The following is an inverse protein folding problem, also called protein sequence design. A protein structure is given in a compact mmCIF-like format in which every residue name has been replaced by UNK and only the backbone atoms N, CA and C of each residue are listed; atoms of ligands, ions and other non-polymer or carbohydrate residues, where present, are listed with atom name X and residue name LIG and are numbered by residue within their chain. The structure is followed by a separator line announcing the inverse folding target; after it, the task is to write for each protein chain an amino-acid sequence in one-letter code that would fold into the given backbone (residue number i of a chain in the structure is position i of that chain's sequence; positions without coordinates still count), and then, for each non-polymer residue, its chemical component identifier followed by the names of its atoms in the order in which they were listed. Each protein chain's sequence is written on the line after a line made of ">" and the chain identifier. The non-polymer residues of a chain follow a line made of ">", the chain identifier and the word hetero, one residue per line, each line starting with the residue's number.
data_IF_450372358080
#
_entry.id   IF_450372358080
#
_cell.length_a   1.000
_cell.length_b   1.000
_cell.length_c   1.000
_cell.angle_alpha   90.00
_cell.angle_beta   90.00
_cell.angle_gamma   90.00
#
_symmetry.space_group_name_H-M   'P 1'
#
loop_
_entity.id
_entity.type
_entity.pdbx_description
1 polymer ?
#
# COMPACT_ATOMS: atom_id res chain seq x y z
N UNK A 1 -50.61 23.58 55.41
CA UNK A 1 -49.84 23.58 54.38
C UNK A 1 -48.59 23.36 54.33
N UNK A 2 -48.10 22.39 53.12
CA UNK A 2 -46.79 21.76 52.55
C UNK A 2 -47.09 20.09 53.13
N UNK A 3 -47.63 19.47 51.66
CA UNK A 3 -46.28 17.87 51.09
C UNK A 3 -46.05 17.14 52.05
N UNK A 4 -46.40 15.66 51.58
CA UNK A 4 -45.70 14.79 51.38
C UNK A 4 -44.85 14.44 50.10
N UNK A 5 -43.54 14.14 50.56
CA UNK A 5 -42.43 13.20 49.60
C UNK A 5 -42.76 12.31 48.78
N UNK A 6 -42.66 12.18 47.47
CA UNK A 6 -41.85 10.88 46.48
C UNK A 6 -41.67 10.90 45.98
N UNK A 7 -40.72 11.21 44.72
CA UNK A 7 -40.12 10.05 43.95
C UNK A 7 -38.87 10.78 42.99
N UNK A 8 -37.78 11.01 43.73
CA UNK A 8 -36.52 11.17 43.15
C UNK A 8 -35.71 10.02 42.40
N UNK A 9 -36.11 9.63 41.27
CA UNK A 9 -35.39 8.63 40.30
C UNK A 9 -34.09 8.37 40.23
N UNK A 10 -33.22 7.39 40.79
CA UNK A 10 -32.05 7.18 41.11
C UNK A 10 -31.24 6.80 39.71
N UNK A 11 -30.52 7.89 38.79
CA UNK A 11 -29.95 7.96 37.47
C UNK A 11 -28.99 7.05 38.35
N UNK A 12 -28.33 6.15 38.08
CA UNK A 12 -26.74 5.46 38.04
C UNK A 12 -26.16 5.93 36.77
N UNK A 13 -25.19 6.80 36.51
CA UNK A 13 -24.53 7.05 35.41
C UNK A 13 -23.99 5.55 34.64
N UNK A 14 -24.01 5.33 34.15
CA UNK A 14 -23.38 4.11 33.24
C UNK A 14 -22.14 4.83 33.09
N UNK A 15 -20.85 4.09 33.51
CA UNK A 15 -19.40 4.07 33.54
C UNK A 15 -19.91 3.64 32.21
N UNK A 16 -18.86 4.26 31.10
CA UNK A 16 -18.48 4.34 29.78
C UNK A 16 -17.76 3.08 29.55
N UNK A 17 -17.53 1.90 29.53
CA UNK A 17 -16.57 0.73 29.11
C UNK A 17 -15.97 1.75 28.53
N UNK A 18 -14.78 2.21 28.74
CA UNK A 18 -13.81 2.16 27.53
C UNK A 18 -13.66 0.84 26.98
N UNK A 19 -13.10 0.74 26.11
CA UNK A 19 -13.00 -0.73 24.96
C UNK A 19 -11.55 -0.39 24.90
N UNK A 20 -10.75 -0.80 25.91
CA UNK A 20 -9.13 -1.17 25.62
C UNK A 20 -9.45 -1.49 24.03
N UNK A 21 -9.05 -1.12 22.82
CA UNK A 21 -8.79 -1.17 21.57
C UNK A 21 -6.96 -1.86 22.16
N UNK A 22 -6.35 -2.89 21.50
CA UNK A 22 -5.90 -3.56 21.36
C UNK A 22 -4.57 -2.65 20.97
N UNK A 23 -3.46 -2.30 21.25
CA UNK A 23 -2.03 -1.78 20.42
C UNK A 23 -2.05 -1.41 19.01
N UNK A 24 -2.31 -2.64 18.27
CA UNK A 24 -2.38 -3.17 16.80
C UNK A 24 -3.68 -2.40 16.06
N UNK A 25 -5.20 -2.76 16.90
CA UNK A 25 -6.03 -1.80 16.88
C UNK A 25 -6.13 -0.41 16.54
N UNK A 26 -5.54 0.38 17.85
CA UNK A 26 -5.29 1.78 17.66
C UNK A 26 -3.88 1.96 16.56
N UNK A 27 -3.60 1.20 16.15
CA UNK A 27 -1.68 1.58 15.06
C UNK A 27 -2.46 1.21 13.87
N UNK A 28 -3.50 0.15 13.50
CA UNK A 28 -4.26 0.11 12.19
C UNK A 28 -5.60 1.44 11.89
N UNK A 29 -6.30 1.86 13.36
CA UNK A 29 -6.93 3.23 12.94
C UNK A 29 -6.07 4.26 13.23
N UNK A 30 -5.01 4.47 13.63
CA UNK A 30 -4.31 6.08 13.17
C UNK A 30 -3.54 6.08 12.21
N UNK A 31 -2.87 4.65 11.30
CA UNK A 31 -2.80 4.81 10.01
C UNK A 31 -3.82 5.23 9.21
N UNK A 32 -4.84 4.36 9.08
CA UNK A 32 -5.84 4.77 8.36
C UNK A 32 -6.23 6.07 8.59
N UNK A 33 -6.26 7.01 9.16
CA UNK A 33 -6.90 8.34 9.74
C UNK A 33 -5.50 8.88 9.15
N UNK A 34 -4.03 8.60 8.80
CA UNK A 34 -3.32 9.48 8.26
C UNK A 34 -3.06 9.10 6.68
N UNK A 35 -3.70 8.11 6.04
CA UNK A 35 -3.74 7.75 5.10
C UNK A 35 -5.42 8.97 4.37
N UNK A 36 -6.08 9.67 4.89
CA UNK A 36 -7.03 10.46 4.81
C UNK A 36 -6.55 12.06 5.41
N UNK A 37 -5.49 12.35 6.03
CA UNK A 37 -5.23 13.39 6.42
C UNK A 37 -4.23 13.82 5.54
N UNK A 38 -3.65 12.98 4.55
CA UNK A 38 -2.36 12.92 4.36
C UNK A 38 -0.73 13.47 4.66
N UNK A 39 -0.48 12.51 6.11
CA UNK A 39 0.60 12.92 6.49
C UNK A 39 1.45 12.30 6.74
N UNK A 40 2.70 11.94 6.24
CA UNK A 40 3.15 10.73 5.80
C UNK A 40 4.52 10.57 7.16
N UNK A 41 4.51 11.87 7.35
CA UNK A 41 5.62 11.89 8.15
C UNK A 41 5.02 11.77 9.63
N UNK A 42 4.02 11.91 10.44
CA UNK A 42 3.18 11.19 11.57
C UNK A 42 3.01 9.47 11.14
N UNK A 43 2.42 9.18 9.83
CA UNK A 43 2.45 7.85 10.12
C UNK A 43 4.13 7.18 10.10
N UNK A 44 5.13 7.60 9.50
CA UNK A 44 6.27 7.22 9.77
C UNK A 44 6.91 7.27 11.35
N UNK A 45 6.56 8.03 11.97
CA UNK A 45 6.79 8.43 13.07
C UNK A 45 5.89 7.38 14.35
N UNK A 46 5.08 7.21 13.81
CA UNK A 46 4.35 5.93 14.42
C UNK A 46 4.81 4.77 14.37
N UNK A 47 5.18 4.07 13.29
CA UNK A 47 5.97 3.07 12.59
C UNK A 47 7.26 2.93 13.91
N UNK A 48 8.54 4.31 13.71
CA UNK A 48 9.65 4.05 14.12
C UNK A 48 9.30 3.62 15.63
N UNK A 49 7.70 4.23 16.09
CA UNK A 49 7.47 4.16 17.44
C UNK A 49 7.11 2.65 17.75
N UNK A 50 6.64 2.50 16.96
CA UNK A 50 5.92 0.58 16.88
C UNK A 50 7.47 0.18 16.72
N UNK A 51 8.13 -0.44 16.26
CA UNK A 51 9.29 -0.52 16.25
C UNK A 51 10.11 -0.42 17.68
N UNK A 52 10.23 0.83 18.26
CA UNK A 52 10.93 0.97 19.28
C UNK A 52 10.40 0.74 20.47
N UNK A 53 9.07 0.35 20.79
CA UNK A 53 8.51 -0.52 21.47
C UNK A 53 7.97 -1.82 21.69
N UNK A 54 8.81 -2.57 20.55
CA UNK A 54 8.70 -3.87 19.55
C UNK A 54 7.27 -4.29 19.86
N UNK A 55 6.63 -3.31 19.30
CA UNK A 55 5.27 -3.92 18.98
C UNK A 55 5.41 -5.32 17.99
N UNK A 56 4.04 -5.87 17.87
CA UNK A 56 3.76 -7.40 16.99
C UNK A 56 3.09 -6.43 15.56
N UNK A 57 4.04 -6.50 14.35
CA UNK A 57 3.29 -5.90 13.43
C UNK A 57 2.99 -7.35 12.88
N UNK A 58 2.11 -7.01 11.73
CA UNK A 58 1.56 -7.97 10.94
C UNK A 58 1.07 -7.81 9.44
N UNK A 59 0.59 -8.40 8.71
CA UNK A 59 0.67 -8.18 7.39
C UNK A 59 -0.37 -6.67 6.96
N UNK A 60 -1.32 -6.68 7.75
CA UNK A 60 -2.38 -5.56 7.55
C UNK A 60 -1.63 -4.47 8.00
N UNK A 61 -0.58 -4.33 8.76
CA UNK A 61 0.46 -3.07 9.44
C UNK A 61 1.03 -2.93 8.33
N UNK A 62 1.80 -3.71 7.71
CA UNK A 62 3.02 -3.32 6.38
C UNK A 62 2.08 -2.96 5.36
N UNK A 63 1.05 -3.52 4.87
CA UNK A 63 -0.13 -3.27 3.46
C UNK A 63 -0.55 -1.86 3.80
N UNK A 64 -1.37 -1.21 4.86
CA UNK A 64 -1.44 0.02 4.94
C UNK A 64 -0.14 1.24 4.96
N UNK A 65 1.03 0.67 5.64
CA UNK A 65 2.06 1.35 5.30
C UNK A 65 2.72 1.64 3.84
N UNK A 66 2.66 0.09 3.07
CA UNK A 66 3.33 0.33 1.67
C UNK A 66 2.08 1.21 1.06
N UNK A 67 0.74 0.91 0.59
CA UNK A 67 -0.28 1.28 0.51
C UNK A 67 -0.24 3.10 0.64
N UNK A 68 0.26 3.68 1.80
CA UNK A 68 0.28 5.11 2.33
C UNK A 68 1.65 5.59 1.66
N UNK A 69 2.73 5.05 1.44
CA UNK A 69 3.97 5.51 0.79
C UNK A 69 3.63 5.15 -1.14
N UNK A 70 2.97 3.90 -1.21
CA UNK A 70 2.60 4.51 -2.56
C UNK A 70 1.97 5.48 -3.00
N UNK A 71 0.88 5.94 -2.47
CA UNK A 71 0.23 7.02 -3.02
C UNK A 71 0.86 8.75 -2.97
N UNK A 72 2.12 8.81 -1.68
CA UNK A 72 2.79 9.88 -1.80
C UNK A 72 4.16 9.92 -2.41
N UNK A 73 4.35 8.73 -2.72
CA UNK A 73 5.17 8.63 -4.05
C UNK A 73 5.10 9.68 -5.42
N UNK A 74 3.54 9.44 -5.20
CA UNK A 74 3.28 10.52 -6.77
C UNK A 74 3.38 12.04 -6.14
N UNK A 75 3.64 12.26 -5.19
CA UNK A 75 3.97 14.22 -4.84
C UNK A 75 5.13 14.30 -4.65
N UNK A 76 5.51 15.21 -5.05
CA UNK A 76 6.85 15.93 -5.40
C UNK A 76 7.53 16.10 -3.91
N UNK A 77 6.59 16.71 -3.08
CA UNK A 77 7.37 16.95 -1.77
C UNK A 77 7.74 15.95 -0.66
N UNK A 78 7.06 14.91 -0.85
CA UNK A 78 6.89 13.56 -0.17
C UNK A 78 7.74 12.75 -1.20
N UNK A 79 8.14 12.50 -1.95
CA UNK A 79 8.23 11.50 -3.40
C UNK A 79 9.90 10.94 -2.48
N UNK A 80 10.49 11.44 -1.81
CA UNK A 80 12.25 11.06 -1.68
C UNK A 80 11.87 9.90 -0.35
N UNK A 81 11.11 10.78 0.67
CA UNK A 81 10.46 10.03 1.97
C UNK A 81 9.75 8.72 1.52
N UNK A 82 8.48 8.97 0.97
CA UNK A 82 8.24 7.62 0.73
C UNK A 82 8.34 6.64 -0.16
N UNK A 83 9.57 6.82 -0.60
CA UNK A 83 10.54 5.68 -1.61
C UNK A 83 11.16 5.60 -0.44
N UNK A 84 12.01 6.00 0.36
CA UNK A 84 12.84 5.70 1.14
C UNK A 84 12.16 4.70 2.13
N UNK A 85 11.14 5.30 2.74
CA UNK A 85 9.91 4.32 3.86
C UNK A 85 9.75 3.34 3.22
N UNK A 86 9.25 3.57 1.99
CA UNK A 86 8.80 1.97 1.49
C UNK A 86 9.01 1.13 1.14
N UNK A 87 10.02 1.08 0.58
CA UNK A 87 11.47 0.18 1.04
C UNK A 87 11.79 -0.41 2.31
N UNK A 88 12.45 0.05 3.07
CA UNK A 88 12.08 -0.03 4.02
C UNK A 88 10.94 -0.70 4.67
N UNK A 89 9.60 -0.10 4.59
CA UNK A 89 8.83 -1.11 5.29
C UNK A 89 8.83 -2.66 4.45
N UNK A 90 9.14 -2.90 3.38
CA UNK A 90 8.93 -3.95 2.51
C UNK A 90 10.14 -4.88 2.91
N UNK A 91 11.11 -4.26 3.45
CA UNK A 91 12.52 -5.22 3.40
C UNK A 91 12.58 -5.40 5.28
N UNK A 92 12.07 -4.51 6.11
CA UNK A 92 11.47 -5.14 7.64
C UNK A 92 10.39 -6.09 7.29
N UNK A 93 9.50 -6.04 6.51
CA UNK A 93 8.04 -7.25 6.60
C UNK A 93 8.76 -8.81 6.05
N UNK A 94 9.62 -8.30 5.22
CA UNK A 94 10.66 -9.96 4.58
C UNK A 94 11.60 -9.91 5.63
N UNK A 95 12.00 -9.14 6.36
CA UNK A 95 13.00 -9.97 7.57
C UNK A 95 12.24 -10.49 8.73
N UNK A 96 11.32 -10.23 8.72
CA UNK A 96 10.28 -10.73 9.70
C UNK A 96 9.00 -12.10 9.18
N UNK A 97 9.56 -12.56 7.54
CA UNK A 97 8.90 -13.71 7.57
C UNK A 97 7.65 -13.51 7.29
N UNK A 98 7.30 -12.55 7.15
CA UNK A 98 5.76 -12.42 6.73
C UNK A 98 5.68 -12.25 5.04
N UNK A 99 4.49 -13.06 5.44
CA UNK A 99 4.37 -13.53 3.41
C UNK A 99 3.49 -12.00 3.06
N UNK A 100 3.93 -11.28 2.12
CA UNK A 100 3.25 -10.62 0.84
C UNK A 100 2.51 -10.98 0.27
N UNK A 101 0.73 -9.93 0.06
CA UNK A 101 -0.19 -10.14 -0.94
C UNK A 101 0.45 -9.47 -2.21
N UNK A 102 -0.51 -9.85 -2.83
CA UNK A 102 -0.94 -9.06 -4.00
C UNK A 102 -1.02 -7.61 -3.94
N UNK A 103 -1.67 -6.78 -3.14
CA UNK A 103 -1.61 -5.36 -2.37
C UNK A 103 -0.64 -5.20 -2.29
N UNK A 104 0.13 -5.50 -1.42
CA UNK A 104 1.73 -5.59 -1.01
C UNK A 104 2.74 -5.07 -2.07
N UNK A 105 2.64 -6.18 -3.29
CA UNK A 105 3.65 -6.14 -4.78
C UNK A 105 3.22 -5.15 -5.40
N UNK A 106 1.61 -4.82 -5.29
CA UNK A 106 1.05 -3.49 -6.12
C UNK A 106 1.75 -2.43 -5.53
N UNK A 107 1.88 -2.27 -4.35
CA UNK A 107 2.27 -0.88 -3.74
C UNK A 107 3.79 -0.66 -3.82
N UNK A 108 4.50 -1.90 -4.10
CA UNK A 108 6.05 -1.74 -3.90
C UNK A 108 6.56 -1.60 -5.60
N UNK A 109 5.83 -2.40 -6.77
CA UNK A 109 5.58 -1.96 -8.08
C UNK A 109 5.82 -0.68 -8.43
N UNK A 110 4.49 -0.08 -7.97
CA UNK A 110 3.95 1.49 -7.57
C UNK A 110 5.32 2.81 -7.50
N UNK A 111 6.29 2.29 -6.25
CA UNK A 111 7.44 3.42 -5.73
C UNK A 111 8.25 2.31 -6.87
N UNK A 112 8.81 1.39 -7.18
CA UNK A 112 9.60 0.75 -7.96
C UNK A 112 9.50 2.12 -9.13
N UNK A 113 8.45 1.99 -9.98
CA UNK A 113 8.17 2.64 -11.34
C UNK A 113 8.10 3.96 -10.65
N UNK A 114 7.87 4.36 -9.73
CA UNK A 114 7.71 6.13 -9.50
C UNK A 114 9.37 6.48 -9.47
N UNK A 115 10.38 5.59 -8.62
CA UNK A 115 11.86 5.87 -8.69
C UNK A 115 12.48 5.74 -10.23
N UNK A 116 11.95 5.11 -11.32
CA UNK A 116 12.12 4.75 -12.57
C UNK A 116 13.08 3.31 -12.63
N UNK A 117 12.21 1.98 -12.04
CA UNK A 117 12.94 0.82 -11.84
C UNK A 117 11.59 -0.04 -12.20
N UNK A 118 11.50 -0.60 -13.33
CA UNK A 118 10.64 -1.43 -14.25
C UNK A 118 11.10 -2.59 -14.31
N UNK A 119 11.94 -2.66 -14.41
CA UNK A 119 12.67 -3.81 -14.34
C UNK A 119 12.54 -4.67 -12.71
N UNK A 120 12.88 -3.82 -11.82
CA UNK A 120 12.34 -4.18 -10.56
C UNK A 120 10.82 -4.39 -9.99
N UNK A 121 10.16 -3.32 -10.84
CA UNK A 121 8.91 -3.42 -10.55
C UNK A 121 8.30 -5.10 -11.15
N UNK A 122 8.61 -5.21 -12.43
CA UNK A 122 8.02 -6.34 -13.01
C UNK A 122 8.68 -8.00 -11.99
N UNK A 123 10.08 -7.84 -11.81
CA UNK A 123 9.79 -8.80 -11.28
C UNK A 123 9.41 -9.39 -9.66
N UNK A 124 9.11 -8.40 -9.46
CA UNK A 124 8.32 -8.90 -7.83
C UNK A 124 7.24 -8.91 -8.01
N UNK A 125 6.40 -8.69 -9.37
CA UNK A 125 4.80 -9.24 -10.12
C UNK A 125 5.23 -10.33 -10.64
N UNK A 126 6.28 -10.94 -11.23
CA UNK A 126 6.49 -12.41 -11.16
C UNK A 126 6.70 -13.44 -9.81
N UNK A 127 7.42 -12.75 -8.58
CA UNK A 127 7.46 -13.41 -7.66
C UNK A 127 5.88 -13.90 -7.23
N UNK A 128 4.74 -13.41 -7.86
CA UNK A 128 3.62 -13.50 -6.85
C UNK A 128 2.97 -15.01 -7.86
N UNK A 129 3.64 -14.91 -8.80
CA UNK A 129 3.99 -16.65 -9.44
C UNK A 129 4.01 -17.77 -8.77
N UNK A 130 5.53 -17.29 -7.93
CA UNK A 130 5.75 -18.41 -7.22
C UNK A 130 4.84 -19.02 -5.69
N UNK A 131 3.97 -18.21 -5.44
CA UNK A 131 3.42 -18.15 -3.88
C UNK A 131 2.08 -18.51 -4.53
N UNK A 132 1.93 -18.91 -5.92
CA UNK A 132 0.38 -19.24 -6.81
C UNK A 132 -0.54 -18.24 -6.57
N UNK A 133 -0.48 -17.03 -6.27
CA UNK A 133 -1.15 -15.85 -6.13
C UNK A 133 -1.64 -15.42 -7.39
N UNK A 134 -2.63 -15.25 -7.65
CA UNK A 134 -3.06 -14.67 -9.52
C UNK A 134 -2.89 -12.85 -8.99
N UNK A 135 -1.86 -12.39 -10.34
CA UNK A 135 -1.85 -11.32 -10.17
C UNK A 135 -2.73 -10.46 -11.02
N UNK A 136 -3.14 -9.02 -10.39
CA UNK A 136 -4.37 -8.20 -11.23
C UNK A 136 -3.62 -7.33 -12.66
N UNK A 137 -4.44 -7.22 -13.28
CA UNK A 137 -3.88 -5.99 -14.13
C UNK A 137 -2.80 -4.85 -13.41
N UNK A 138 -4.16 -4.67 -12.62
CA UNK A 138 -2.97 -3.46 -11.25
C UNK A 138 -1.89 -3.47 -11.02
N UNK A 139 -1.40 -4.84 -10.89
CA UNK A 139 0.23 -5.30 -10.24
C UNK A 139 1.16 -4.79 -11.42
N UNK A 140 0.45 -5.10 -12.53
CA UNK A 140 1.66 -5.08 -14.11
C UNK A 140 1.68 -3.52 -14.17
N UNK A 141 0.52 -3.26 -14.12
CA UNK A 141 0.50 -1.56 -14.20
C UNK A 141 1.63 -0.70 -14.54
N UNK A 142 2.24 -0.23 -13.09
CA UNK A 142 3.68 0.32 -13.08
C UNK A 142 4.77 -0.10 -13.70
N UNK A 143 4.95 -1.51 -13.87
CA UNK A 143 5.91 -1.63 -14.57
C UNK A 143 5.85 -1.42 -16.19
N UNK A 144 4.54 -2.01 -16.55
CA UNK A 144 3.98 -1.78 -17.73
C UNK A 144 4.02 0.12 -18.19
N UNK A 145 3.81 1.12 -17.57
CA UNK A 145 3.79 2.25 -17.81
C UNK A 145 5.48 2.52 -17.81
N UNK A 146 6.30 2.16 -16.52
CA UNK A 146 7.30 2.48 -16.34
C UNK A 146 8.09 2.20 -17.60
N UNK A 147 8.44 0.90 -18.58
CA UNK A 147 8.94 0.91 -19.27
C UNK A 147 8.53 1.94 -20.63
N UNK A 148 6.93 2.25 -20.80
CA UNK A 148 6.56 2.98 -22.11
C UNK A 148 6.66 3.96 -21.42
N UNK A 149 7.09 4.71 -20.65
CA UNK A 149 7.56 6.59 -20.31
C UNK A 149 8.90 6.43 -21.01
N UNK A 150 9.65 5.08 -20.77
CA UNK A 150 11.29 4.91 -20.42
C UNK A 150 11.04 4.46 -21.99
N UNK A 151 10.58 4.95 -22.89
CA UNK A 151 10.60 3.86 -23.99
C UNK A 151 11.01 2.55 -24.33
N UNK A 152 10.90 1.85 -23.42
CA UNK A 152 11.54 0.67 -23.69
C UNK A 152 11.02 -0.33 -24.45
N UNK A 153 10.33 -0.83 -25.56
CA UNK A 153 9.33 -1.17 -26.26
C UNK A 153 9.76 -2.62 -25.90
N UNK A 154 10.73 -3.33 -26.19
CA UNK A 154 10.83 -5.25 -25.86
C UNK A 154 10.28 -5.30 -24.39
N UNK A 155 10.62 -4.31 -23.57
CA UNK A 155 10.26 -4.78 -21.78
C UNK A 155 9.16 -4.80 -22.00
N UNK A 156 8.09 -3.77 -22.52
CA UNK A 156 6.46 -3.29 -22.57
C UNK A 156 6.22 -4.35 -22.96
N UNK A 157 6.41 -5.06 -24.40
CA UNK A 157 5.88 -6.13 -25.27
C UNK A 157 5.85 -7.50 -24.23
N UNK A 158 7.21 -7.75 -23.23
CA UNK A 158 7.33 -8.67 -22.76
C UNK A 158 6.36 -8.69 -21.12
N UNK A 159 6.10 -7.33 -20.85
CA UNK A 159 5.07 -7.43 -19.69
C UNK A 159 3.76 -7.68 -20.44
N UNK A 160 3.57 -7.43 -21.36
CA UNK A 160 1.91 -7.83 -22.39
C UNK A 160 1.83 -9.53 -22.45
N UNK A 161 3.00 -10.34 -22.78
CA UNK A 161 3.43 -11.74 -22.79
C UNK A 161 2.82 -12.27 -21.44
N UNK A 162 3.06 -11.90 -20.24
CA UNK A 162 3.09 -12.21 -19.09
C UNK A 162 2.06 -11.84 -18.90
N UNK A 163 1.40 -10.43 -19.20
CA UNK A 163 -0.28 -10.31 -18.77
C UNK A 163 -1.04 -11.41 -19.74
N UNK A 164 -1.18 -11.69 -20.68
CA UNK A 164 -1.78 -12.61 -21.36
C UNK A 164 -1.37 -14.14 -21.23
N UNK A 165 -0.13 -14.21 -21.10
CA UNK A 165 0.34 -15.63 -19.75
C UNK A 165 -0.67 -16.14 -18.77
N UNK A 166 -1.15 -15.39 -17.81
CA UNK A 166 -1.73 -15.39 -17.03
C UNK A 166 -3.50 -15.03 -17.31
N UNK A 167 -4.04 -14.80 -18.68
CA UNK A 167 -5.35 -14.46 -18.53
C UNK A 167 -5.66 -13.17 -18.65
N UNK A 168 -5.25 -12.31 -18.11
CA UNK A 168 -5.31 -11.25 -17.96
C UNK A 168 -5.91 -10.26 -19.57
N UNK A 169 -6.47 -9.48 -19.39
CA UNK A 169 -7.00 -8.73 -20.43
C UNK A 169 -6.42 -7.04 -20.22
N UNK A 170 -5.40 -6.71 -21.30
CA UNK A 170 -5.11 -5.38 -21.38
C UNK A 170 -6.67 -4.42 -21.20
N UNK A 171 -6.62 -3.33 -20.70
CA UNK A 171 -7.81 -2.08 -21.05
C UNK A 171 -7.30 -1.46 -21.98
N UNK A 172 -7.61 0.26 -22.30
CA UNK A 172 -7.63 1.09 -23.14
C UNK A 172 -6.31 1.81 -22.56
N UNK A 173 -6.18 2.13 -21.02
CA UNK A 173 -4.51 2.98 -20.95
C UNK A 173 -3.78 2.32 -20.99
N UNK A 174 -3.56 0.95 -20.81
CA UNK A 174 -2.38 -0.03 -21.31
C UNK A 174 -2.10 0.08 -22.61
N UNK A 175 -3.36 -0.09 -23.62
CA UNK A 175 -2.84 -0.29 -25.08
C UNK A 175 -2.59 0.93 -25.67
N UNK A 176 -3.38 2.21 -25.16
CA UNK A 176 -3.04 3.72 -25.69
C UNK A 176 -1.50 3.64 -25.24
N UNK A 177 -0.68 2.80 -24.21
CA UNK A 177 0.79 2.92 -23.81
C UNK A 177 1.51 2.19 -24.95
N UNK A 178 1.12 1.36 -24.89
CA UNK A 178 1.67 0.62 -25.54
C UNK A 178 2.29 1.02 -26.96
N UNK A 179 1.18 0.92 -27.80
CA UNK A 179 0.82 2.03 -29.31
C UNK A 179 1.71 2.64 -29.67
N UNK A 180 1.67 3.96 -28.36
CA UNK A 180 2.11 5.04 -28.13
C UNK A 180 4.07 4.61 -28.82
N UNK A 181 4.35 3.36 -27.62
CA UNK A 181 5.67 2.79 -27.68
C UNK A 181 6.74 2.86 -29.05
N UNK A 182 5.27 1.73 -29.05
CA UNK A 182 5.67 1.46 -31.12
C UNK A 182 5.38 2.33 -31.95
N UNK A 183 4.57 3.29 -32.23
CA UNK A 183 4.55 4.47 -32.88
C UNK A 183 5.82 5.36 -32.65
N UNK A 184 6.51 5.36 -31.35
CA UNK A 184 7.99 6.46 -31.19
C UNK A 184 9.33 5.07 -31.76
N UNK A 185 8.99 4.56 -32.11
CA UNK A 185 10.11 3.36 -32.30
C UNK A 185 10.18 2.55 -33.60
N UNK A 186 9.13 2.73 -34.38
CA UNK A 186 8.88 2.45 -35.77
C UNK A 186 7.84 1.13 -36.00
#
# INVERSE_FOLDING_TARGET
>A
MAIPEHQENSKNPMKKKKTHKTPEANFLYELNSFSKSKDLKSAISLYESAISNKTRLNQQHFNTLLYLCSIFATDPESKDLALTYGFRVFDHMMALNIHYDEASITSIARLAAVKGDGDYAFEMVKKLGDYQVLPRLRTYEPALFCFCQKLEAQKAYEVEEDINKVGLSLEEPQIAALLKVSAERG
#
